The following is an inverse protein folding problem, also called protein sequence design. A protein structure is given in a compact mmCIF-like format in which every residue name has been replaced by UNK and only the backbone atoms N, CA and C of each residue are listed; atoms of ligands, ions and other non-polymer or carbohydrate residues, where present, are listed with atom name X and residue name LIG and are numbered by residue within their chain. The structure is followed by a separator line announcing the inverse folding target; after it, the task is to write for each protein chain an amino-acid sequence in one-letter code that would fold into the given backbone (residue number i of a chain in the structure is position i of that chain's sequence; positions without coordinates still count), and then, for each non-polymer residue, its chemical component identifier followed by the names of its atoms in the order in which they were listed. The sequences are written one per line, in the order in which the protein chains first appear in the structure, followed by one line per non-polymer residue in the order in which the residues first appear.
data_IF_384294051261
#
_entry.id   IF_384294051261
#
_cell.length_a   1.000
_cell.length_b   1.000
_cell.length_c   1.000
_cell.angle_alpha   90.00
_cell.angle_beta   90.00
_cell.angle_gamma   90.00
#
_symmetry.space_group_name_H-M   'P 1'
#
loop_
_entity.id
_entity.type
_entity.pdbx_description
1 polymer ?
#
# COMPACT_ATOMS: atom_id res chain seq x y z
N UNK A 1 -6.26 7.61 7.80
CA UNK A 1 -5.96 6.69 7.15
C UNK A 1 -5.76 5.16 8.12
N UNK A 2 -4.84 5.88 9.69
CA UNK A 2 -5.12 4.44 11.03
C UNK A 2 -6.64 3.77 10.39
N UNK A 3 -7.74 4.70 10.92
CA UNK A 3 -9.16 4.45 11.34
C UNK A 3 -9.65 3.65 9.90
N UNK A 4 -9.14 3.88 8.79
CA UNK A 4 -9.31 3.59 7.59
C UNK A 4 -9.44 2.16 6.93
N UNK A 5 -8.21 2.11 7.63
CA UNK A 5 -7.61 -0.08 7.64
C UNK A 5 -9.07 -0.29 8.11
N UNK A 6 -9.61 -0.10 9.13
CA UNK A 6 -10.57 -0.70 10.46
C UNK A 6 -11.78 -0.76 8.71
N UNK A 7 -12.01 0.28 8.55
CA UNK A 7 -12.92 -0.03 7.67
C UNK A 7 -12.91 -0.73 6.17
N UNK A 8 -11.84 -0.60 5.84
CA UNK A 8 -11.57 -1.78 4.68
C UNK A 8 -11.29 -3.17 5.33
N UNK A 9 -11.20 -3.33 6.69
CA UNK A 9 -10.83 -5.12 7.30
C UNK A 9 -11.93 -5.46 7.46
N UNK A 10 -13.23 -4.85 7.71
CA UNK A 10 -14.16 -4.99 7.28
C UNK A 10 -15.05 -5.40 6.53
N UNK A 11 -14.78 -4.62 5.22
CA UNK A 11 -15.13 -4.72 3.71
C UNK A 11 -14.13 -6.15 3.24
N UNK A 12 -13.04 -6.37 3.56
CA UNK A 12 -12.29 -7.52 3.65
C UNK A 12 -12.85 -8.81 4.14
N UNK A 13 -13.58 -8.99 5.23
CA UNK A 13 -14.45 -10.29 5.83
C UNK A 13 -15.25 -10.00 5.75
N UNK A 14 -16.58 -9.34 5.17
CA UNK A 14 -17.60 -9.11 4.59
C UNK A 14 -17.72 -9.53 2.82
N UNK A 15 -16.41 -9.65 2.42
CA UNK A 15 -16.02 -10.23 1.13
C UNK A 15 -15.07 -11.74 1.21
N UNK A 16 -14.76 -12.35 2.22
CA UNK A 16 -14.50 -13.74 2.38
C UNK A 16 -13.14 -13.32 1.66
N UNK A 17 -12.10 -12.09 2.37
CA UNK A 17 -10.92 -11.57 1.40
C UNK A 17 -9.87 -11.57 2.19
N UNK A 18 -10.11 -11.72 4.12
CA UNK A 18 -9.34 -11.37 4.90
C UNK A 18 -7.87 -11.90 4.50
N UNK A 19 -7.98 -13.35 4.53
CA UNK A 19 -6.39 -13.83 4.41
C UNK A 19 -5.74 -13.28 2.72
N UNK A 20 -6.70 -12.75 1.94
CA UNK A 20 -5.67 -12.50 0.92
C UNK A 20 -5.13 -11.20 0.82
N UNK A 21 -5.49 -9.83 1.87
CA UNK A 21 -4.73 -8.60 1.85
C UNK A 21 -4.33 -8.07 3.03
N UNK A 22 -3.12 -7.72 3.27
CA UNK A 22 -2.63 -7.80 4.68
C UNK A 22 -2.13 -5.86 4.62
N UNK A 23 -3.11 -5.63 5.55
CA UNK A 23 -3.38 -4.03 5.94
C UNK A 23 -2.40 -3.44 6.46
N UNK A 24 -1.10 -2.45 6.29
CA UNK A 24 -0.20 -2.30 6.55
C UNK A 24 -0.31 -0.60 7.65
N UNK A 25 -0.10 -0.68 9.01
CA UNK A 25 -0.30 0.86 9.22
C UNK A 25 0.80 1.97 8.85
N UNK A 26 0.17 2.99 8.13
CA UNK A 26 0.75 4.01 7.86
C UNK A 26 2.13 4.83 9.06
N UNK A 27 1.76 4.39 10.30
CA UNK A 27 2.78 4.92 11.10
C UNK A 27 3.94 4.43 11.08
N UNK A 28 3.98 2.98 10.37
CA UNK A 28 5.10 2.16 10.04
C UNK A 28 6.05 2.74 8.95
N UNK A 29 6.03 3.85 8.26
CA UNK A 29 6.48 4.72 7.14
C UNK A 29 6.28 6.11 7.47
N UNK A 30 5.54 6.74 8.18
CA UNK A 30 5.64 8.34 8.57
C UNK A 30 7.25 8.21 9.18
N UNK A 31 7.88 9.12 8.74
CA UNK A 31 8.89 10.00 9.43
C UNK A 31 8.37 10.66 10.22
N UNK A 32 9.16 11.01 11.64
CA UNK A 32 10.24 10.92 12.81
C UNK A 32 10.78 9.50 12.97
N UNK A 33 10.12 8.73 13.57
CA UNK A 33 10.34 7.82 14.09
C UNK A 33 10.41 5.87 14.12
N UNK A 34 10.22 5.90 12.88
CA UNK A 34 10.89 4.59 12.49
C UNK A 34 11.97 3.85 12.06
N UNK A 35 11.92 3.38 13.71
CA UNK A 35 13.38 2.67 14.65
C UNK A 35 13.15 1.40 13.32
N UNK A 36 14.93 0.78 14.01
CA UNK A 36 14.95 -0.38 13.45
C UNK A 36 14.20 -1.35 13.41
N UNK A 37 12.88 -1.42 14.22
CA UNK A 37 12.18 -2.18 14.78
C UNK A 37 10.62 -1.92 13.82
N UNK A 38 10.39 -0.91 13.24
CA UNK A 38 9.64 -0.62 12.58
C UNK A 38 9.51 -1.33 10.92
N UNK A 39 10.97 -0.88 11.07
CA UNK A 39 11.22 -1.87 9.58
C UNK A 39 11.44 -3.21 9.67
N UNK A 40 11.72 -4.16 10.71
CA UNK A 40 11.61 -5.27 11.55
C UNK A 40 10.34 -5.37 10.98
N UNK A 41 9.12 -5.27 11.34
CA UNK A 41 8.22 -5.54 11.81
C UNK A 41 7.47 -5.49 10.24
N UNK A 42 7.94 -4.61 9.03
CA UNK A 42 7.46 -4.74 7.59
C UNK A 42 7.90 -6.26 7.37
N UNK A 43 9.58 -6.32 7.85
CA UNK A 43 9.88 -7.36 7.24
C UNK A 43 9.97 -8.40 7.21
N UNK A 44 9.21 -8.47 9.08
CA UNK A 44 9.00 -10.31 9.38
C UNK A 44 7.73 -10.34 8.85
N UNK A 45 6.63 -9.36 8.34
CA UNK A 45 5.20 -9.57 7.92
C UNK A 45 5.04 -9.89 6.83
N UNK A 46 5.91 -9.27 6.05
CA UNK A 46 6.39 -9.86 4.54
C UNK A 46 6.68 -10.83 4.39
N UNK A 47 7.77 -11.27 4.86
CA UNK A 47 8.71 -12.58 5.50
C UNK A 47 7.67 -13.73 5.35
N UNK A 48 7.09 -13.90 6.49
CA UNK A 48 6.11 -14.96 6.80
C UNK A 48 4.96 -15.08 5.44
N UNK A 49 4.75 -14.14 4.56
CA UNK A 49 4.38 -14.30 3.25
C UNK A 49 3.27 -15.17 3.69
N UNK A 50 2.03 -14.34 4.60
CA UNK A 50 1.12 -15.13 4.90
C UNK A 50 -0.11 -14.36 3.46
N UNK A 51 -0.04 -13.39 3.18
CA UNK A 51 -0.68 -12.52 2.22
C UNK A 51 -0.61 -12.84 0.45
N UNK A 52 -1.28 -12.46 -0.47
CA UNK A 52 -1.11 -12.57 -1.67
C UNK A 52 -0.55 -11.13 -1.81
N UNK A 53 -0.96 -9.62 -1.23
CA UNK A 53 -0.99 -8.65 -1.18
C UNK A 53 -0.69 -7.93 -0.08
N UNK A 54 0.00 -7.07 0.62
CA UNK A 54 0.73 -6.10 0.92
C UNK A 54 0.18 -4.52 0.71
N UNK A 55 -0.81 -3.97 1.75
CA UNK A 55 -0.90 -2.67 1.22
C UNK A 55 -0.43 -1.98 1.76
N UNK A 56 0.82 -0.77 1.68
CA UNK A 56 1.41 -0.21 2.52
C UNK A 56 1.34 1.25 1.85
N UNK A 57 0.44 1.95 2.60
CA UNK A 57 1.16 3.70 2.67
C UNK A 57 2.40 4.23 3.22
N UNK A 58 3.01 4.85 2.30
CA UNK A 58 3.97 5.04 2.67
C UNK A 58 4.12 7.19 2.57
N UNK A 59 4.44 7.96 4.00
CA UNK A 59 4.63 9.47 3.57
C UNK A 59 5.40 9.89 3.61
N UNK A 60 6.29 10.38 2.50
CA UNK A 60 7.72 10.99 2.49
C UNK A 60 7.48 12.70 1.82
N UNK A 61 7.60 12.86 0.91
CA UNK A 61 7.14 14.24 0.41
C UNK A 61 5.34 14.17 -0.47
N UNK A 62 4.18 13.84 0.30
CA UNK A 62 3.30 13.45 0.16
C UNK A 62 3.29 11.62 0.64
N UNK A 63 1.56 11.52 0.24
CA UNK A 63 1.34 9.57 0.41
C UNK A 63 1.16 9.24 -0.46
N UNK A 64 2.22 8.11 -0.48
CA UNK A 64 1.75 7.03 -1.66
C UNK A 64 1.70 5.57 -1.27
N UNK A 65 0.70 4.40 -2.21
CA UNK A 65 0.25 3.65 -1.94
C UNK A 65 1.74 2.04 -2.68
N UNK A 66 2.02 1.58 -1.74
CA UNK A 66 3.04 0.42 -2.45
C UNK A 66 2.21 -0.62 -2.05
N UNK A 67 1.12 -1.43 -2.98
CA UNK A 67 0.96 -3.11 -3.29
C UNK A 67 2.20 -3.74 -3.53
N UNK A 68 2.57 -4.83 -2.67
CA UNK A 68 3.89 -5.29 -2.60
C UNK A 68 2.87 -6.99 -2.48
N UNK A 69 3.42 -7.79 -3.58
CA UNK A 69 3.08 -9.21 -3.88
C UNK A 69 4.12 -10.08 -3.65
N UNK A 70 4.79 -10.40 -2.66
CA UNK A 70 5.87 -11.43 -2.32
C UNK A 70 5.86 -12.48 -3.15
N UNK A 71 4.52 -13.33 -3.86
CA UNK A 71 4.25 -14.54 -4.41
C UNK A 71 4.84 -14.52 -5.84
N UNK A 72 4.52 -13.29 -6.19
CA UNK A 72 4.99 -12.90 -7.74
C UNK A 72 6.31 -12.07 -7.80
N UNK A 73 6.82 -11.71 -6.96
CA UNK A 73 8.45 -11.26 -6.93
C UNK A 73 7.51 -9.59 -7.65
N UNK A 74 6.93 -9.05 -7.05
CA UNK A 74 6.52 -7.81 -7.04
C UNK A 74 5.99 -6.65 -6.68
N UNK A 75 6.47 -5.15 -6.34
CA UNK A 75 5.80 -3.72 -6.03
C UNK A 75 5.23 -2.97 -6.80
N UNK A 76 4.00 -2.63 -6.42
CA UNK A 76 3.25 -1.52 -7.72
C UNK A 76 3.39 -0.58 -6.63
N UNK A 77 4.06 0.74 -7.14
CA UNK A 77 4.02 2.10 -6.17
C UNK A 77 2.72 3.09 -7.31
N UNK A 78 1.51 3.44 -6.53
CA UNK A 78 0.70 4.09 -6.56
C UNK A 78 0.91 6.02 -6.20
N UNK A 79 1.25 7.17 -6.95
CA UNK A 79 1.83 8.00 -6.33
C UNK A 79 0.79 9.11 -7.45
N UNK A 80 -0.04 10.02 -6.60
CA UNK A 80 -0.58 11.13 -7.45
C UNK A 80 0.22 12.63 -7.05
N UNK A 81 1.77 12.21 -6.90
CA UNK A 81 2.43 13.19 -7.29
C UNK A 81 3.30 13.58 -8.49
N UNK A 82 3.70 14.10 -8.81
CA UNK A 82 4.59 15.14 -9.97
C UNK A 82 5.54 13.93 -10.58
N UNK A 83 5.67 13.67 -11.48
CA UNK A 83 6.29 12.90 -12.40
C UNK A 83 7.59 12.99 -11.50
N UNK A 84 8.90 12.10 -11.31
CA UNK A 84 10.39 12.72 -10.49
C UNK A 84 10.52 12.57 -9.62
N UNK A 85 9.57 12.64 -8.14
CA UNK A 85 9.70 12.76 -6.77
C UNK A 85 9.91 10.82 -6.78
N UNK A 86 11.34 10.39 -6.69
CA UNK A 86 11.58 9.02 -6.48
C UNK A 86 11.61 8.88 -4.84
N UNK A 87 11.25 7.06 -4.70
CA UNK A 87 10.84 6.87 -3.21
C UNK A 87 12.42 7.30 -2.73
N UNK A 88 12.39 7.71 -1.22
CA UNK A 88 13.62 7.05 -0.03
C UNK A 88 13.83 5.80 -0.31
N UNK A 89 15.43 5.63 -0.21
CA UNK A 89 16.24 4.84 -0.94
C UNK A 89 16.22 4.11 0.40
N UNK A 90 15.80 4.17 1.88
CA UNK A 90 15.23 3.33 3.15
C UNK A 90 14.39 2.38 2.72
N UNK A 91 13.16 3.11 2.27
CA UNK A 91 12.18 2.34 1.87
C UNK A 91 12.39 0.94 0.52
N UNK A 92 12.88 1.28 -0.04
CA UNK A 92 13.58 0.74 -1.27
C UNK A 92 14.25 -1.02 -0.83
N UNK A 93 14.92 -0.33 0.35
CA UNK A 93 16.31 -1.37 0.60
C UNK A 93 15.45 -2.50 1.61
N UNK A 94 14.23 -1.46 2.48
CA UNK A 94 13.32 -2.45 3.18
C UNK A 94 12.80 -3.54 2.54
N UNK A 95 12.18 -2.88 1.54
CA UNK A 95 11.32 -3.84 0.80
C UNK A 95 11.88 -4.74 -0.03
N UNK A 96 13.10 -4.30 -0.40
CA UNK A 96 13.90 -5.51 -0.69
C UNK A 96 14.56 -6.32 0.17
N UNK A 97 14.79 -5.89 0.93
CA UNK A 97 15.04 -7.00 2.52
C UNK A 97 13.77 -8.11 2.72
N UNK A 98 12.47 -7.66 2.93
CA UNK A 98 11.52 -7.83 3.44
C UNK A 98 11.29 -9.31 1.88
N UNK A 99 11.40 -8.88 0.51
CA UNK A 99 11.56 -10.24 -0.37
C UNK A 99 12.90 -10.96 -0.58
N UNK A 100 13.95 -10.70 0.42
CA UNK A 100 14.60 -11.75 0.71
C UNK A 100 14.32 -12.28 1.34
N UNK A 101 13.43 -12.29 2.60
CA UNK A 101 13.36 -12.79 3.98
C UNK A 101 12.44 -13.69 3.62
N UNK A 102 11.14 -13.35 2.49
CA UNK A 102 10.18 -13.90 2.57
C UNK A 102 10.95 -15.48 1.34
N UNK A 103 11.79 -15.06 0.33
CA UNK A 103 12.41 -16.06 -0.31
C UNK A 103 13.16 -17.12 0.50
N UNK A 104 13.88 -16.56 1.50
CA UNK A 104 14.24 -17.73 2.77
C UNK A 104 13.63 -18.23 3.64
N UNK A 105 12.21 -18.07 3.70
CA UNK A 105 11.24 -18.27 4.45
C UNK A 105 11.09 -19.37 3.69
N UNK A 106 10.53 -19.28 2.20
CA UNK A 106 10.35 -20.54 1.08
C UNK A 106 11.23 -21.48 0.52
N UNK A 107 12.66 -21.10 1.38
CA UNK A 107 13.86 -22.25 1.04
C UNK A 107 14.54 -21.68 -0.03
N UNK A 108 14.85 -20.53 -0.51
CA UNK A 108 15.54 -20.43 -1.83
C UNK A 108 16.42 -20.01 -0.96
N UNK A 109 18.00 -20.57 -2.16
CA UNK A 109 19.23 -20.06 -1.62
C UNK A 109 19.81 -19.23 -1.72
N UNK A 110 20.63 -18.42 -0.94
CA UNK A 110 21.14 -16.77 -1.17
C UNK A 110 21.92 -16.33 -2.09
N UNK A 111 21.97 -17.36 -2.85
CA UNK A 111 22.69 -17.07 -4.37
C UNK A 111 21.29 -17.22 -5.47
N UNK A 112 20.54 -17.26 -5.08
CA UNK A 112 19.05 -17.68 -6.06
C UNK A 112 17.98 -16.15 -5.45
N UNK A 113 18.42 -15.26 -4.76
CA UNK A 113 17.98 -14.64 -4.24
C UNK A 113 17.68 -13.06 -5.35
N UNK A 114 16.05 -12.95 -5.52
CA UNK A 114 15.86 -11.91 -6.37
C UNK A 114 14.78 -10.62 -6.16
N UNK A 115 15.49 -9.66 -6.54
CA UNK A 115 14.92 -8.31 -6.29
C UNK A 115 13.39 -8.24 -6.80
N UNK A 116 12.72 -7.46 -6.03
CA UNK A 116 11.54 -7.35 -6.43
C UNK A 116 11.21 -6.25 -8.14
N UNK A 117 10.16 -6.95 -8.98
CA UNK A 117 10.38 -5.68 -10.21
C UNK A 117 9.38 -4.78 -9.35
N UNK A 118 9.94 -3.37 -9.68
CA UNK A 118 8.98 -2.46 -9.56
C UNK A 118 7.97 -2.01 -10.65
N UNK A 119 7.27 -1.43 -10.27
CA UNK A 119 5.33 -0.90 -11.27
C UNK A 119 5.24 0.14 -10.61
N UNK A 120 5.00 1.13 -11.71
CA UNK A 120 4.95 2.46 -11.76
C UNK A 120 3.73 2.70 -12.97
N UNK A 121 2.67 2.35 -12.32
CA UNK A 121 1.33 2.63 -13.39
C UNK A 121 1.17 4.02 -13.40
N UNK A 122 0.17 4.62 -14.59
CA UNK A 122 0.05 6.00 -14.85
C UNK A 122 -0.80 6.36 -13.67
N UNK A 123 -0.74 7.22 -12.91
CA UNK A 123 -1.75 7.59 -11.62
C UNK A 123 -2.28 9.64 -12.10
N UNK A 124 -3.51 9.37 -12.00
CA UNK A 124 -4.12 10.60 -11.76
C UNK A 124 -3.10 11.51 -10.52
N UNK A 125 -2.78 13.09 -11.27
CA UNK A 125 -2.42 13.83 -10.35
C UNK A 125 -3.04 14.14 -9.71
N UNK A 126 -2.95 14.84 -8.48
CA UNK A 126 -3.63 15.96 -7.77
C UNK A 126 -3.61 17.32 -8.35
N UNK A 127 -4.41 17.96 -8.62
CA UNK A 127 -4.50 19.35 -8.72
C UNK A 127 -3.68 19.82 -8.21
N UNK A 128 -2.99 21.10 -7.72
CA UNK A 128 -2.18 22.00 -7.37
C UNK A 128 -2.79 22.14 -5.35
N UNK A 129 -1.86 21.37 -4.50
CA UNK A 129 -1.98 21.43 -3.24
C UNK A 129 -1.60 19.66 -2.65
N UNK A 130 -0.85 19.54 -1.53
CA UNK A 130 -0.56 18.38 -0.56
C UNK A 130 -1.78 17.67 -0.01
N UNK A 131 -2.70 18.46 -0.42
CA UNK A 131 -4.15 17.86 0.83
C UNK A 131 -4.85 16.88 0.72
N UNK A 132 -4.75 16.33 -0.79
CA UNK A 132 -5.68 15.09 -1.21
C UNK A 132 -5.04 14.02 -1.17
N UNK A 133 -3.94 13.56 -1.62
CA UNK A 133 -2.77 12.82 -1.36
C UNK A 133 -3.01 11.33 -0.72
N UNK A 134 -3.47 11.37 0.84
CA UNK A 134 -3.69 10.48 1.59
C UNK A 134 -5.44 9.98 1.07
N UNK A 135 -6.10 11.17 0.49
CA UNK A 135 -7.57 10.45 -0.07
C UNK A 135 -7.36 9.71 -1.23
N UNK A 136 -6.26 9.98 -1.83
CA UNK A 136 -6.21 9.06 -3.12
C UNK A 136 -5.67 7.73 -3.11
N UNK A 137 -4.65 7.54 -1.87
CA UNK A 137 -4.03 6.23 -1.58
C UNK A 137 -5.18 5.47 -0.36
N UNK A 138 -6.14 6.18 -0.05
CA UNK A 138 -7.36 5.54 0.40
C UNK A 138 -8.31 4.58 -0.57
N UNK A 139 -8.24 5.39 -1.70
CA UNK A 139 -9.00 5.46 -2.80
C UNK A 139 -8.53 4.27 -3.79
N UNK A 140 -7.46 4.32 -3.66
CA UNK A 140 -6.48 3.15 -4.51
C UNK A 140 -6.95 1.49 -3.99
N UNK A 141 -6.96 1.68 -2.27
CA UNK A 141 -6.97 0.71 -1.50
C UNK A 141 -8.15 0.06 -1.51
N UNK A 142 -9.51 0.94 -1.77
CA UNK A 142 -10.25 0.25 -1.03
C UNK A 142 -10.96 -0.01 -3.04
N UNK A 143 -10.45 0.41 -4.04
CA UNK A 143 -10.49 0.02 -5.28
C UNK A 143 -9.85 -1.30 -5.74
N UNK A 144 -8.61 -1.75 -5.41
CA UNK A 144 -7.90 -2.60 -5.25
C UNK A 144 -8.67 -4.02 -4.60
N UNK A 145 -8.77 -4.10 -3.66
CA UNK A 145 -9.92 -4.82 -2.56
C UNK A 145 -11.07 -4.73 -3.19
N UNK A 146 -11.46 -4.41 -3.79
CA UNK A 146 -13.38 -3.93 -4.57
C UNK A 146 -12.78 -5.20 -5.86
N UNK A 147 -12.33 -4.70 -5.98
CA UNK A 147 -12.02 -5.31 -7.73
C UNK A 147 -11.01 -6.68 -7.59
N UNK A 148 -10.47 -7.31 -6.38
CA UNK A 148 -10.05 -8.33 -6.08
C UNK A 148 -8.85 -8.24 -6.85
N UNK A 149 -8.26 -6.85 -7.13
CA UNK A 149 -6.55 -7.50 -7.82
C UNK A 149 -5.32 -7.32 -7.00
N UNK A 150 -4.64 -8.26 -7.57
CA UNK A 150 -3.14 -9.01 -6.48
C UNK A 150 -2.21 -8.85 -7.77
N UNK A 151 -2.52 -8.86 -9.02
CA UNK A 151 -1.51 -8.74 -10.14
C UNK A 151 -1.66 -7.77 -11.02
N UNK A 152 -0.86 -7.47 -11.84
CA UNK A 152 -1.38 -6.50 -13.10
C UNK A 152 -1.86 -5.16 -12.98
N UNK A 153 -1.57 -4.30 -11.67
CA UNK A 153 -2.34 -3.33 -11.41
C UNK A 153 -2.41 -2.10 -12.51
N UNK A 154 -1.28 -2.03 -12.92
CA UNK A 154 -1.15 -1.17 -14.06
C UNK A 154 -1.89 -1.41 -15.09
N UNK A 155 -2.29 -2.14 -15.21
CA UNK A 155 -3.79 -2.73 -16.53
C UNK A 155 -4.88 -2.35 -16.07
N UNK A 156 -4.94 -2.44 -14.97
CA UNK A 156 -6.95 -2.16 -14.44
C UNK A 156 -6.81 -1.05 -13.91
N UNK A 157 -5.91 -0.35 -13.38
CA UNK A 157 -6.06 0.81 -12.17
C UNK A 157 -4.66 1.92 -13.06
N UNK A 158 -4.45 1.74 -13.82
CA UNK A 158 -3.63 2.63 -14.63
C UNK A 158 -5.03 3.84 -14.79
N UNK A 159 -5.04 5.00 -14.81
CA UNK A 159 -5.76 5.99 -14.88
C UNK A 159 -4.91 7.25 -15.18
N UNK A 160 -5.60 7.88 -15.87
CA UNK A 160 -5.00 9.74 -16.68
C UNK A 160 -5.97 10.47 -15.59
N UNK A 161 -6.89 9.75 -16.00
CA UNK A 161 -8.39 11.17 -15.22
C UNK A 161 -8.58 10.83 -13.57
N UNK A 162 -8.54 12.11 -13.29
CA UNK A 162 -8.78 12.06 -11.93
C UNK A 162 -9.72 11.55 -11.64
N UNK A 163 -9.81 11.23 -10.01
CA UNK A 163 -10.46 11.10 -9.52
C UNK A 163 -11.99 12.49 -9.62
N UNK A 164 -13.10 11.93 -9.79
CA UNK A 164 -14.27 12.77 -9.02
C UNK A 164 -14.62 13.09 -7.86
N UNK A 165 -15.05 14.11 -7.33
CA UNK A 165 -15.44 14.35 -6.11
C UNK A 165 -16.22 13.87 -5.81
N UNK A 166 -17.22 12.89 -6.32
CA UNK A 166 -18.11 12.00 -5.76
C UNK A 166 -17.16 10.68 -4.88
N UNK A 167 -16.50 10.74 -6.02
CA UNK A 167 -15.35 9.52 -5.67
C UNK A 167 -14.43 9.75 -4.31
N UNK A 168 -13.68 10.81 -4.31
CA UNK A 168 -13.47 11.53 -3.09
C UNK A 168 -14.23 11.41 -2.01
N UNK A 169 -15.04 12.21 -1.67
CA UNK A 169 -16.35 12.10 -0.80
C UNK A 169 -16.61 11.44 -0.12
N UNK A 170 -17.01 9.74 -0.97
CA UNK A 170 -17.33 8.67 -0.30
C UNK A 170 -16.14 8.02 0.40
N UNK A 171 -14.96 8.65 0.22
CA UNK A 171 -13.61 7.87 1.06
C UNK A 171 -13.38 8.83 1.85
N UNK A 172 -14.21 10.17 1.81
CA UNK A 172 -14.02 10.71 3.48
C UNK A 172 -15.13 10.67 4.05
N UNK A 173 -16.27 10.12 3.91
CA UNK A 173 -17.51 9.76 4.58
C UNK A 173 -17.33 8.27 4.91
N UNK A 174 -16.53 7.12 4.40
CA UNK A 174 -16.02 6.30 4.80
C UNK A 174 -15.21 6.36 6.15
N UNK A 175 -14.01 7.02 5.69
CA UNK A 175 -13.14 7.52 6.67
C UNK A 175 -13.98 8.05 7.90
N UNK A 176 -14.86 8.88 7.87
CA UNK A 176 -15.39 9.52 8.80
C UNK A 176 -16.43 8.91 9.88
N UNK A 177 -16.77 8.16 9.33
CA UNK A 177 -17.72 7.05 9.62
C UNK A 177 -17.11 6.09 10.71
N UNK A 178 -16.04 5.28 10.28
CA UNK A 178 -14.91 4.59 10.79
C UNK A 178 -14.40 5.24 11.80
N UNK A 179 -14.05 6.50 12.13
CA UNK A 179 -13.85 7.62 12.89
C UNK A 179 -14.71 7.37 14.24
N UNK A 180 -15.50 7.85 13.66
CA UNK A 180 -16.92 8.14 15.10
C UNK A 180 -17.23 6.72 15.50
N UNK A 181 -16.77 5.69 15.26
CA UNK A 181 -17.58 4.34 15.53
C UNK A 181 -16.20 4.11 16.82
N UNK A 182 -14.96 4.95 16.82
CA UNK A 182 -13.92 4.60 17.77
C UNK A 182 -14.69 5.57 19.20
N UNK A 183 -15.28 6.55 18.95
CA UNK A 183 -15.39 7.98 19.81
C UNK A 183 -16.64 7.58 20.72
N UNK A 184 -17.85 6.49 20.15
CA UNK A 184 -18.53 6.23 20.66
C UNK A 184 -18.89 4.87 21.30
#
# INVERSE_FOLDING_TARGET
MKFYNRCLFKILQSSGRADKYGLMCPSLTVQNHGNNEDMGLIRNRIGEGLFDCFLLPVYDKGWELMAICPKIGCVTSFSCLAKGKKQKKKVLEMIETAFEAYQVVKGMRSNTLTKPKWVYPKCCQQDVGDAECGLFVMRHMLEIIKLDITNSFEKVLSMEIPYSTDDIDDVRRRWAESFLEVIV
#
